data_IF_769983506114
#
_entry.id   IF_769983506114
#
_cell.length_a   1.000
_cell.length_b   1.000
_cell.length_c   1.000
_cell.angle_alpha   90.00
_cell.angle_beta   90.00
_cell.angle_gamma   90.00
#
_symmetry.space_group_name_H-M   'P 1'
#
loop_
_entity.id
_entity.type
_entity.pdbx_description
1 polymer ?
#
# COMPACT_ATOMS: atom_id res chain seq x y z
N UNK A 1 40.75 -23.27 6.67
CA UNK A 1 39.47 -24.04 5.96
C UNK A 1 38.09 -23.11 6.52
N UNK A 2 38.18 -22.11 7.10
CA UNK A 2 37.24 -21.20 7.93
C UNK A 2 36.39 -19.99 6.85
N UNK A 3 36.96 -19.93 5.40
CA UNK A 3 36.50 -19.29 4.12
C UNK A 3 35.17 -19.40 3.80
N UNK A 4 34.86 -20.78 3.87
CA UNK A 4 33.49 -21.04 3.27
C UNK A 4 31.74 -20.48 3.51
N UNK A 5 31.90 -20.52 4.65
CA UNK A 5 30.52 -20.34 5.31
C UNK A 5 30.14 -18.99 5.33
N UNK A 6 30.66 -17.85 4.45
CA UNK A 6 29.68 -16.66 4.19
C UNK A 6 28.68 -17.00 2.93
N UNK A 7 27.85 -18.15 2.85
CA UNK A 7 26.60 -17.86 2.06
C UNK A 7 26.06 -16.72 2.43
N UNK A 8 25.86 -15.57 1.88
CA UNK A 8 24.35 -14.71 1.73
C UNK A 8 23.54 -15.64 2.07
N UNK A 9 22.89 -15.55 3.52
CA UNK A 9 21.51 -16.07 3.18
C UNK A 9 20.96 -15.41 2.36
N UNK A 10 20.09 -16.28 1.45
CA UNK A 10 18.63 -15.57 0.48
C UNK A 10 17.64 -14.90 1.80
N UNK A 11 17.08 -13.97 1.05
CA UNK A 11 16.44 -13.17 2.02
C UNK A 11 14.99 -13.09 0.77
N UNK A 12 13.80 -13.75 0.99
CA UNK A 12 12.68 -14.04 -0.29
C UNK A 12 11.85 -13.16 0.38
N UNK A 13 11.26 -12.11 -0.24
CA UNK A 13 9.99 -11.06 -0.27
C UNK A 13 9.35 -11.58 -1.72
N UNK A 14 8.14 -11.01 -1.11
CA UNK A 14 6.67 -10.89 -1.97
C UNK A 14 6.47 -9.30 -1.33
N UNK A 15 6.39 -8.73 -2.41
CA UNK A 15 5.46 -7.77 -2.91
C UNK A 15 3.82 -7.59 -3.51
N UNK A 16 3.39 -7.35 -2.94
CA UNK A 16 1.69 -7.53 -3.58
C UNK A 16 1.18 -5.81 -3.38
N UNK A 17 1.10 -5.94 -4.68
CA UNK A 17 -0.19 -4.44 -4.74
C UNK A 17 -1.75 -4.76 -5.48
N UNK A 18 -2.66 -4.29 -5.31
CA UNK A 18 -3.79 -4.60 -5.92
C UNK A 18 -4.72 -3.70 -5.97
N UNK A 19 -5.32 -3.43 -7.39
CA UNK A 19 -6.08 -2.04 -8.20
C UNK A 19 -7.51 -2.67 -7.71
N UNK A 20 -8.39 -1.76 -6.86
CA UNK A 20 -9.50 -1.75 -6.71
C UNK A 20 -10.92 -0.86 -7.30
N UNK A 21 -11.99 -1.50 -6.95
CA UNK A 21 -13.25 -0.52 -7.35
C UNK A 21 -13.35 0.63 -6.52
N UNK A 22 -13.57 1.39 -7.20
CA UNK A 22 -13.77 3.43 -6.17
C UNK A 22 -15.43 3.17 -5.89
N UNK A 23 -15.67 3.64 -5.02
CA UNK A 23 -16.61 4.12 -3.86
C UNK A 23 -18.31 4.03 -4.44
N UNK A 24 -18.35 2.97 -4.97
CA UNK A 24 -19.40 2.41 -4.85
C UNK A 24 -20.13 1.56 -3.50
N UNK A 25 -21.01 1.82 -3.01
CA UNK A 25 -20.99 1.36 -1.04
C UNK A 25 -21.10 0.09 -1.50
N UNK A 26 -21.35 -0.49 -2.45
CA UNK A 26 -21.73 -2.10 -2.45
C UNK A 26 -19.95 -3.03 -2.66
N UNK A 27 -19.80 -2.59 -3.77
CA UNK A 27 -18.44 -3.05 -4.69
C UNK A 27 -17.25 -1.77 -4.05
N UNK A 28 -16.79 -1.08 -2.64
CA UNK A 28 -15.82 -0.34 -2.99
C UNK A 28 -15.05 -1.38 -2.05
N UNK A 29 -13.58 -1.41 -2.50
CA UNK A 29 -12.67 -2.04 -1.89
C UNK A 29 -12.86 -3.55 -2.76
N UNK A 30 -13.22 -3.88 -3.74
CA UNK A 30 -13.34 -5.19 -4.45
C UNK A 30 -12.02 -5.14 -5.43
N UNK A 31 -11.08 -6.04 -5.22
CA UNK A 31 -10.13 -6.16 -5.77
C UNK A 31 -10.47 -6.74 -7.34
N UNK A 32 -10.32 -5.82 -8.56
CA UNK A 32 -10.23 -6.36 -10.05
C UNK A 32 -9.15 -6.46 -10.69
N UNK A 33 -7.96 -6.08 -10.47
CA UNK A 33 -6.52 -6.78 -10.50
C UNK A 33 -5.37 -6.79 -9.58
N UNK A 34 -4.85 -7.72 -9.06
CA UNK A 34 -3.94 -8.45 -8.71
C UNK A 34 -2.65 -8.61 -8.90
N UNK A 35 -1.55 -8.17 -8.33
CA UNK A 35 -0.21 -8.20 -8.98
C UNK A 35 0.50 -8.80 -7.42
N UNK A 36 1.40 -9.20 -7.89
CA UNK A 36 2.44 -10.14 -6.98
C UNK A 36 3.98 -10.66 -7.36
N UNK A 37 4.74 -9.70 -7.14
CA UNK A 37 6.64 -10.03 -7.27
C UNK A 37 6.91 -10.65 -6.12
N UNK A 38 7.93 -11.83 -6.61
CA UNK A 38 8.56 -12.69 -5.39
C UNK A 38 9.81 -12.85 -5.85
N UNK A 39 10.71 -12.59 -5.05
CA UNK A 39 12.47 -12.58 -5.60
C UNK A 39 13.15 -12.03 -4.31
N UNK A 40 15.14 -12.57 -4.65
CA UNK A 40 15.78 -12.48 -3.08
C UNK A 40 16.24 -10.84 -3.44
N UNK A 41 15.84 -10.76 -2.68
CA UNK A 41 16.31 -9.24 -2.20
C UNK A 41 17.54 -8.66 -1.70
N UNK A 42 18.58 -9.86 -1.53
CA UNK A 42 19.76 -9.77 -1.35
C UNK A 42 20.73 -9.56 -2.67
N UNK A 43 20.44 -10.20 -3.49
CA UNK A 43 20.89 -10.65 -5.07
C UNK A 43 21.44 -8.97 -5.33
N UNK A 44 22.33 -8.61 -5.86
CA UNK A 44 22.94 -7.33 -6.59
C UNK A 44 22.82 -6.82 -8.02
N UNK A 45 22.49 -8.07 -8.80
CA UNK A 45 22.42 -7.59 -10.55
C UNK A 45 21.68 -8.53 -10.95
N UNK A 46 21.22 -9.61 -10.75
CA UNK A 46 20.16 -10.01 -11.64
C UNK A 46 18.79 -10.51 -10.82
N UNK A 47 17.67 -10.10 -11.53
CA UNK A 47 16.25 -9.87 -10.94
C UNK A 47 15.89 -11.07 -11.29
N UNK A 48 15.64 -12.02 -10.91
CA UNK A 48 15.14 -13.46 -11.22
C UNK A 48 13.80 -13.11 -10.23
N UNK A 49 12.96 -12.71 -10.80
CA UNK A 49 11.47 -12.60 -10.29
C UNK A 49 10.31 -13.49 -10.54
N UNK A 50 9.48 -13.95 -9.94
CA UNK A 50 8.34 -13.94 -10.41
C UNK A 50 7.08 -13.95 -10.43
N UNK A 51 6.45 -13.97 -10.57
CA UNK A 51 5.33 -12.73 -11.32
C UNK A 51 4.11 -12.98 -11.12
N UNK A 52 2.73 -12.76 -10.76
CA UNK A 52 1.42 -13.21 -10.76
C UNK A 52 0.78 -11.75 -11.29
N UNK A 53 -0.03 -11.76 -12.02
CA UNK A 53 -0.34 -10.82 -13.10
C UNK A 53 -2.06 -11.20 -13.06
N UNK A 54 -2.95 -10.72 -12.11
CA UNK A 54 -4.25 -11.56 -12.77
C UNK A 54 -5.30 -11.05 -12.45
N UNK A 55 -6.30 -10.78 -13.31
CA UNK A 55 -7.70 -10.36 -13.34
C UNK A 55 -8.55 -10.88 -12.34
N UNK A 56 -9.37 -10.45 -11.69
CA UNK A 56 -10.43 -11.06 -10.49
C UNK A 56 -11.54 -11.33 -12.01
N UNK A 57 -12.19 -12.51 -12.07
CA UNK A 57 -13.19 -12.47 -13.05
C UNK A 57 -14.79 -12.33 -12.84
N UNK A 58 -15.03 -12.45 -11.15
CA UNK A 58 -16.03 -12.01 -10.73
C UNK A 58 -16.42 -10.58 -10.40
N UNK A 59 -15.50 -10.38 -10.30
CA UNK A 59 -14.98 -8.40 -10.07
C UNK A 59 -15.07 -7.50 -11.83
N UNK A 60 -14.33 -8.05 -12.35
CA UNK A 60 -13.91 -7.62 -13.92
C UNK A 60 -14.80 -7.46 -15.03
N UNK A 61 -15.46 -8.78 -14.84
CA UNK A 61 -16.48 -9.03 -15.87
C UNK A 61 -17.91 -7.72 -15.83
N UNK A 62 -18.22 -7.81 -14.37
CA UNK A 62 -19.07 -6.70 -14.50
C UNK A 62 -18.78 -5.31 -14.28
N UNK A 63 -19.43 -4.62 -15.05
CA UNK A 63 -19.25 -2.76 -15.62
C UNK A 63 -19.63 -2.80 -14.51
N UNK A 64 -20.96 -2.88 -14.40
CA UNK A 64 -21.19 -2.11 -12.70
C UNK A 64 -19.80 -1.57 -11.95
N UNK A 65 -19.24 -2.34 -11.37
CA UNK A 65 -18.25 -2.34 -10.87
C UNK A 65 -17.34 -0.54 -11.24
N UNK A 66 -16.90 -1.06 -12.40
CA UNK A 66 -16.23 0.37 -12.98
C UNK A 66 -16.87 1.62 -12.33
N UNK A 67 -18.40 2.10 -12.00
CA UNK A 67 -18.67 3.26 -11.58
C UNK A 67 -18.78 3.48 -10.74
N UNK A 68 -18.38 5.07 -10.17
CA UNK A 68 -18.59 5.49 -8.84
C UNK A 68 -19.45 6.70 -8.64
N UNK A 69 -19.70 7.29 -7.05
CA UNK A 69 -20.69 8.43 -7.65
C UNK A 69 -19.48 9.42 -7.39
N UNK A 70 -19.74 10.96 -7.52
CA UNK A 70 -18.71 12.01 -6.86
C UNK A 70 -19.62 13.18 -6.53
N UNK A 71 -19.76 13.66 -5.86
CA UNK A 71 -20.34 14.82 -5.97
C UNK A 71 -19.99 15.95 -6.81
N UNK A 72 -20.36 16.40 -7.58
CA UNK A 72 -19.71 17.65 -9.11
C UNK A 72 -21.34 18.65 -9.60
N UNK A 73 -20.61 19.48 -9.76
CA UNK A 73 -21.85 20.39 -10.49
C UNK A 73 -21.87 19.97 -12.11
N UNK A 74 -23.43 19.62 -12.28
CA UNK A 74 -24.04 19.26 -13.82
C UNK A 74 -24.97 20.26 -13.79
N UNK A 75 -24.90 20.40 -15.01
CA UNK A 75 -26.01 20.91 -15.69
C UNK A 75 -27.62 20.40 -16.15
N UNK A 76 -28.71 21.01 -14.69
CA UNK A 76 -29.81 20.54 -14.76
C UNK A 76 -30.42 21.51 -15.65
N UNK A 77 -31.95 21.23 -16.57
CA UNK A 77 -32.59 22.11 -17.05
C UNK A 77 -33.81 22.16 -16.51
N UNK A 78 -34.08 23.48 -15.76
CA UNK A 78 -34.79 24.12 -15.08
C UNK A 78 -36.12 24.45 -15.67
N UNK A 79 -37.25 23.89 -15.63
CA UNK A 79 -39.12 24.23 -16.10
C UNK A 79 -39.54 24.80 -15.84
N UNK A 80 -38.92 25.73 -14.95
CA UNK A 80 -39.82 27.16 -14.44
C UNK A 80 -38.97 28.22 -14.69
N UNK A 81 -37.86 28.06 -14.83
CA UNK A 81 -36.95 29.35 -15.37
C UNK A 81 -36.79 29.52 -16.68
N UNK A 82 -36.91 27.64 -17.43
CA UNK A 82 -36.62 27.62 -18.89
C UNK A 82 -34.94 27.49 -19.56
N UNK A 83 -34.36 27.63 -18.07
CA UNK A 83 -32.59 27.75 -18.38
C UNK A 83 -32.69 26.60 -18.12
N UNK A 84 -30.60 26.01 -18.42
CA UNK A 84 -30.18 25.27 -18.20
C UNK A 84 -28.96 26.01 -16.76
N UNK A 85 -29.34 25.45 -15.08
CA UNK A 85 -29.05 25.95 -14.10
C UNK A 85 -27.78 24.71 -13.67
N UNK A 86 -26.61 25.46 -13.37
CA UNK A 86 -25.66 24.85 -12.27
C UNK A 86 -26.11 24.16 -11.52
N UNK A 87 -26.34 22.41 -10.84
CA UNK A 87 -26.80 21.82 -9.56
C UNK A 87 -25.53 21.06 -9.41
N UNK A 88 -25.59 21.41 -7.99
CA UNK A 88 -24.62 20.14 -7.35
C UNK A 88 -25.59 18.79 -6.83
N UNK A 89 -24.81 18.02 -7.35
CA UNK A 89 -25.39 16.80 -6.87
C UNK A 89 -24.15 15.36 -7.53
N UNK A 90 -24.86 13.92 -7.15
CA UNK A 90 -24.21 13.10 -7.67
C UNK A 90 -24.09 12.53 -8.90
N UNK A 91 -22.71 12.56 -9.05
CA UNK A 91 -22.58 12.47 -10.89
C UNK A 91 -21.37 10.72 -10.83
N UNK A 92 -22.13 10.29 -11.57
CA UNK A 92 -21.42 8.87 -11.77
C UNK A 92 -20.94 8.71 -12.72
N UNK A 93 -19.64 8.21 -12.21
CA UNK A 93 -18.44 8.25 -13.23
C UNK A 93 -17.91 6.92 -13.04
N UNK A 94 -17.07 7.07 -14.43
CA UNK A 94 -15.99 5.60 -14.53
C UNK A 94 -15.20 5.53 -14.29
N UNK A 95 -14.52 4.25 -13.64
CA UNK A 95 -13.23 4.47 -13.51
C UNK A 95 -11.91 3.78 -14.59
N UNK A 96 -11.27 5.13 -15.06
CA UNK A 96 -10.41 4.87 -16.63
C UNK A 96 -9.33 3.87 -15.84
N UNK A 97 -9.44 3.32 -14.95
CA UNK A 97 -8.15 2.13 -15.11
C UNK A 97 -8.54 0.50 -14.94
N UNK A 98 -9.94 0.82 -14.63
CA UNK A 98 -10.98 -0.45 -14.14
C UNK A 98 -11.50 -0.62 -16.00
N UNK A 99 -11.98 0.64 -16.65
CA UNK A 99 -11.95 0.33 -18.25
C UNK A 99 -10.95 -0.83 -19.22
N UNK A 100 -9.67 0.13 -18.70
CA UNK A 100 -8.24 -0.02 -19.22
C UNK A 100 -7.95 -1.59 -19.15
N UNK A 101 -8.00 -2.02 -18.02
CA UNK A 101 -8.12 -3.51 -17.09
C UNK A 101 -8.91 -4.00 -17.40
N UNK A 102 -10.65 -4.08 -17.98
CA UNK A 102 -11.46 -4.74 -18.81
C UNK A 102 -11.26 -5.51 -20.20
N UNK A 103 -10.42 -4.03 -21.03
CA UNK A 103 -9.66 -4.02 -22.32
C UNK A 103 -8.42 -4.75 -22.15
N UNK A 104 -7.47 -5.10 -21.53
CA UNK A 104 -6.81 -6.19 -20.95
C UNK A 104 -7.01 -7.56 -20.91
N UNK A 105 -7.91 -7.68 -19.73
CA UNK A 105 -8.36 -8.85 -19.73
C UNK A 105 -9.28 -9.45 -21.16
N UNK A 106 -9.58 -8.80 -21.62
CA UNK A 106 -10.47 -9.30 -23.22
C UNK A 106 -9.10 -9.60 -24.01
N UNK A 107 -8.16 -8.87 -23.85
CA UNK A 107 -7.30 -9.25 -24.88
C UNK A 107 -5.83 -10.53 -24.37
N UNK A 108 -6.17 -10.39 -22.91
CA UNK A 108 -5.05 -11.49 -22.12
C UNK A 108 -6.26 -12.47 -21.30
N UNK A 109 -7.50 -13.27 -21.44
CA UNK A 109 -7.86 -14.07 -21.03
C UNK A 109 -7.38 -15.00 -20.62
N UNK A 110 -6.22 -15.81 -20.33
CA UNK A 110 -4.93 -16.51 -19.77
C UNK A 110 -4.85 -15.87 -18.18
N UNK A 111 -5.24 -14.50 -18.02
CA UNK A 111 -5.21 -13.58 -16.98
C UNK A 111 -6.21 -13.52 -16.34
N UNK A 112 -7.02 -13.77 -16.34
CA UNK A 112 -8.73 -13.84 -15.67
C UNK A 112 -9.06 -15.14 -15.11
N UNK A 113 -9.22 -14.87 -13.75
CA UNK A 113 -9.23 -16.39 -12.98
C UNK A 113 -9.85 -15.55 -11.87
N UNK A 114 -10.75 -17.03 -11.18
CA UNK A 114 -11.70 -16.66 -9.76
C UNK A 114 -10.80 -16.06 -9.05
N UNK A 115 -11.49 -14.96 -8.13
CA UNK A 115 -10.91 -14.64 -6.89
C UNK A 115 -10.22 -16.40 -5.86
N UNK A 116 -10.61 -17.08 -5.69
CA UNK A 116 -10.28 -18.43 -5.21
C UNK A 116 -8.74 -19.28 -5.67
N UNK A 117 -8.90 -19.11 -7.10
CA UNK A 117 -7.39 -19.77 -7.52
C UNK A 117 -6.41 -19.14 -7.45
N UNK A 118 -6.82 -17.53 -7.80
CA UNK A 118 -5.56 -16.37 -7.80
C UNK A 118 -5.08 -17.16 -6.19
N UNK A 119 -5.86 -16.66 -4.85
CA UNK A 119 -5.66 -16.75 -3.63
C UNK A 119 -5.27 -18.10 -3.43
N UNK A 120 -5.25 -19.51 -4.14
CA UNK A 120 -4.70 -20.26 -3.56
C UNK A 120 -3.38 -20.76 -4.41
N UNK A 121 -3.78 -20.11 -5.81
CA UNK A 121 -2.37 -20.04 -6.31
C UNK A 121 -1.00 -19.12 -5.45
N UNK A 122 -1.62 -17.99 -5.01
CA UNK A 122 -0.59 -16.89 -4.30
C UNK A 122 0.17 -17.62 -2.83
N UNK A 123 -1.04 -18.27 -2.41
CA UNK A 123 -0.43 -19.52 -1.00
C UNK A 123 0.00 -20.68 -0.93
N UNK A 124 0.23 -21.26 -2.31
CA UNK A 124 1.19 -21.92 -2.66
C UNK A 124 2.53 -21.11 -3.20
N UNK A 125 2.26 -20.22 -4.23
CA UNK A 125 4.09 -19.36 -4.03
C UNK A 125 4.59 -18.81 -3.06
N UNK A 126 4.07 -18.50 -1.85
CA UNK A 126 4.32 -18.20 -0.61
C UNK A 126 5.30 -19.15 0.04
N UNK A 127 4.74 -20.00 -0.06
CA UNK A 127 5.17 -21.64 0.68
C UNK A 127 6.33 -22.21 -0.08
N UNK A 128 5.74 -22.29 -1.20
CA UNK A 128 7.12 -22.92 -2.30
C UNK A 128 8.11 -22.56 -2.56
N UNK A 129 8.20 -20.92 -2.74
CA UNK A 129 8.66 -20.20 -2.59
C UNK A 129 10.24 -19.79 -1.07
N UNK A 130 9.44 -20.58 -0.28
CA UNK A 130 9.40 -20.01 1.06
C UNK A 130 9.85 -18.76 1.89
N UNK A 131 9.00 -17.42 1.15
CA UNK A 131 8.82 -16.43 1.34
C UNK A 131 9.34 -16.21 3.09
N UNK A 132 10.11 -15.42 3.19
CA UNK A 132 10.87 -14.59 4.55
C UNK A 132 9.54 -13.40 4.24
N UNK A 133 9.02 -12.68 3.87
CA UNK A 133 8.81 -10.92 4.47
C UNK A 133 7.54 -11.05 2.88
N UNK A 134 6.53 -10.51 3.24
CA UNK A 134 5.55 -9.87 2.49
C UNK A 134 5.39 -8.48 3.07
N UNK A 135 5.13 -7.82 1.98
CA UNK A 135 5.04 -6.41 1.84
C UNK A 135 3.92 -5.38 0.71
N UNK A 136 3.22 -4.34 0.96
CA UNK A 136 3.23 -3.62 0.14
C UNK A 136 3.41 -2.22 -0.25
N UNK A 137 3.27 -1.16 -0.54
CA UNK A 137 3.13 -0.19 -0.03
C UNK A 137 1.66 0.57 0.53
N UNK A 138 1.33 0.88 1.27
CA UNK A 138 1.06 1.10 1.62
C UNK A 138 0.26 -0.44 2.55
N UNK A 139 0.80 -1.04 3.23
CA UNK A 139 0.11 -2.28 3.66
C UNK A 139 -0.95 -2.42 4.30
N UNK A 140 -1.60 -1.76 4.78
CA UNK A 140 -2.91 -1.80 5.00
C UNK A 140 -3.93 -1.16 4.41
N UNK A 141 -3.65 -0.94 3.29
CA UNK A 141 -4.72 -0.96 2.16
C UNK A 141 -4.75 -2.24 1.40
N UNK A 142 -3.90 -2.75 1.09
CA UNK A 142 -3.89 -3.83 0.46
C UNK A 142 -4.42 -5.38 1.15
N UNK A 143 -3.42 -5.50 2.23
CA UNK A 143 -3.21 -6.47 3.06
C UNK A 143 -4.01 -6.62 4.62
N UNK A 144 -4.07 -4.69 4.86
CA UNK A 144 -4.64 -5.39 6.05
C UNK A 144 -3.98 -5.23 7.26
N UNK A 145 -4.17 -4.70 8.60
CA UNK A 145 -4.10 -5.64 9.72
C UNK A 145 -5.14 -5.59 10.75
N UNK A 146 -4.64 -5.96 12.15
CA UNK A 146 -5.75 -5.92 13.30
C UNK A 146 -6.59 -5.09 13.61
N UNK A 147 -6.38 -3.26 12.98
CA UNK A 147 -7.51 -2.44 13.04
C UNK A 147 -8.19 -2.12 11.25
N UNK A 148 -7.52 -2.65 10.41
CA UNK A 148 -8.09 -2.69 9.14
C UNK A 148 -8.09 -3.87 7.77
N UNK A 149 -9.13 -3.54 7.88
CA UNK A 149 -9.50 -4.72 6.55
C UNK A 149 -8.73 -3.90 5.38
N UNK A 150 -8.05 -4.86 4.69
CA UNK A 150 -7.22 -4.63 3.31
C UNK A 150 -8.29 -5.49 2.26
N UNK A 151 -8.30 -4.81 1.17
CA UNK A 151 -8.81 -4.86 0.03
C UNK A 151 -8.76 -5.98 -0.33
N UNK A 152 -8.03 -7.33 -0.38
CA UNK A 152 -7.75 -8.23 -0.32
C UNK A 152 -8.67 -9.19 0.37
N UNK A 153 -8.56 -9.30 1.68
CA UNK A 153 -9.58 -9.48 3.07
C UNK A 153 -11.21 -8.97 2.48
N UNK A 154 -11.46 -8.20 2.17
CA UNK A 154 -12.56 -7.12 2.05
C UNK A 154 -13.18 -7.76 0.67
N UNK A 155 -11.95 -8.19 -0.43
CA UNK A 155 -12.73 -8.96 -1.70
C UNK A 155 -13.32 -10.34 -0.96
N UNK A 156 -12.40 -10.67 -0.26
CA UNK A 156 -12.37 -12.23 0.15
C UNK A 156 -14.20 -12.68 0.60
N UNK A 157 -14.26 -11.71 1.77
CA UNK A 157 -15.37 -11.82 2.56
C UNK A 157 -16.83 -11.75 1.57
N UNK A 158 -16.95 -10.78 0.82
CA UNK A 158 -17.56 -10.28 -0.24
C UNK A 158 -17.78 -11.09 -1.36
N UNK A 159 -16.70 -12.01 -1.63
CA UNK A 159 -17.05 -13.16 -2.59
C UNK A 159 -17.13 -14.39 -2.14
N UNK A 160 -17.49 -14.63 -0.64
CA UNK A 160 -17.65 -15.81 -0.02
C UNK A 160 -16.71 -16.46 0.47
N UNK A 161 -15.36 -16.32 -0.02
CA UNK A 161 -14.23 -17.20 -0.06
C UNK A 161 -13.86 -17.21 0.83
N UNK A 162 -13.57 -18.33 1.98
CA UNK A 162 -12.90 -18.58 3.23
C UNK A 162 -11.29 -19.07 3.14
N UNK A 163 -10.97 -19.03 1.81
CA UNK A 163 -9.87 -19.66 1.23
C UNK A 163 -8.80 -19.25 1.89
N UNK A 164 -8.41 -18.17 2.40
CA UNK A 164 -6.84 -17.16 2.17
C UNK A 164 -6.60 -17.01 3.63
N UNK A 165 -5.75 -18.05 3.97
CA UNK A 165 -4.83 -17.82 5.07
C UNK A 165 -3.56 -17.51 4.89
N UNK A 166 -3.18 -16.46 5.55
CA UNK A 166 -1.66 -16.27 5.46
C UNK A 166 -0.35 -17.51 6.16
N UNK A 167 0.45 -17.80 5.47
CA UNK A 167 1.16 -18.80 6.29
C UNK A 167 1.77 -18.35 7.19
N UNK A 168 2.21 -19.18 8.28
CA UNK A 168 2.48 -18.95 9.76
C UNK A 168 3.87 -18.69 8.89
N UNK A 169 4.82 -17.68 9.96
CA UNK A 169 6.27 -17.40 9.90
C UNK A 169 6.77 -16.38 8.99
N UNK A 170 5.69 -16.19 7.42
CA UNK A 170 5.96 -14.95 7.34
C UNK A 170 5.81 -13.94 7.98
N UNK A 171 7.16 -12.70 7.65
CA UNK A 171 6.98 -11.57 8.85
C UNK A 171 6.21 -10.63 7.53
N UNK A 172 5.57 -9.54 8.13
CA UNK A 172 4.68 -8.64 7.15
C UNK A 172 5.33 -7.01 7.75
N UNK A 173 5.86 -6.08 6.74
CA UNK A 173 5.60 -5.15 7.16
C UNK A 173 5.07 -3.90 6.19
N UNK A 174 4.76 -2.72 6.14
CA UNK A 174 4.73 -1.61 5.41
C UNK A 174 5.95 -1.00 4.67
N UNK A 175 5.77 -0.78 3.29
CA UNK A 175 6.95 -0.33 2.46
C UNK A 175 6.84 0.90 2.46
N UNK A 176 5.99 1.47 2.57
CA UNK A 176 5.77 3.22 3.02
C UNK A 176 6.40 3.37 4.09
N UNK A 177 6.10 2.81 4.93
CA UNK A 177 7.21 3.26 6.59
C UNK A 177 7.97 2.79 6.77
N UNK A 178 8.37 2.14 6.13
CA UNK A 178 10.23 1.40 5.61
C UNK A 178 10.64 3.12 4.82
N UNK A 179 10.29 3.26 3.57
CA UNK A 179 10.41 4.35 2.61
C UNK A 179 10.39 5.18 3.39
N UNK A 180 9.67 5.66 3.97
CA UNK A 180 9.75 6.73 5.17
C UNK A 180 10.79 6.81 5.66
N UNK A 181 10.76 6.00 6.66
CA UNK A 181 12.15 5.87 7.67
C UNK A 181 13.31 5.97 7.10
N UNK A 182 13.90 5.36 6.00
CA UNK A 182 15.29 5.58 5.14
C UNK A 182 15.64 6.31 4.86
N UNK A 183 14.37 7.10 4.40
CA UNK A 183 14.66 8.36 3.29
C UNK A 183 14.50 9.64 3.88
N UNK A 184 13.58 9.68 4.94
CA UNK A 184 13.51 10.95 5.57
C UNK A 184 14.89 11.57 6.29
N UNK A 185 16.19 10.78 5.89
CA UNK A 185 17.04 11.18 6.19
C UNK A 185 17.16 12.53 5.91
N UNK A 186 18.74 13.08 6.01
CA UNK A 186 19.38 14.71 5.53
C UNK A 186 19.48 14.63 4.11
N UNK A 187 20.26 13.24 3.90
CA UNK A 187 20.35 13.26 2.39
C UNK A 187 19.17 13.66 1.66
N UNK A 188 17.87 13.06 1.71
CA UNK A 188 16.32 13.04 1.07
C UNK A 188 16.17 14.52 0.94
N UNK A 189 16.28 15.39 2.22
CA UNK A 189 15.76 16.78 2.14
C UNK A 189 16.74 17.55 1.35
N UNK A 190 18.13 17.44 1.49
CA UNK A 190 18.84 18.33 1.09
C UNK A 190 18.67 17.77 -0.60
N UNK A 191 18.52 17.20 -1.03
CA UNK A 191 18.23 16.54 -2.59
C UNK A 191 17.01 17.41 -2.96
N UNK A 192 15.50 17.42 -1.93
CA UNK A 192 14.52 17.41 -2.89
C UNK A 192 14.35 19.51 -2.55
N UNK A 193 15.40 19.69 -1.40
CA UNK A 193 15.79 21.64 -1.26
C UNK A 193 16.46 21.65 -3.07
N UNK A 194 17.17 21.09 -3.32
CA UNK A 194 18.48 21.44 -4.21
C UNK A 194 17.45 21.17 -5.78
N UNK A 195 16.17 21.25 -5.78
CA UNK A 195 15.02 21.24 -7.16
C UNK A 195 14.69 22.31 -7.09
N UNK A 196 14.61 22.73 -8.27
CA UNK A 196 13.83 23.74 -8.69
C UNK A 196 12.44 23.63 -8.43
N UNK A 197 11.99 24.94 -8.64
CA UNK A 197 10.30 24.88 -7.83
C UNK A 197 9.45 23.76 -8.68
N UNK A 198 9.18 24.36 -9.71
CA UNK A 198 8.69 22.62 -10.96
C UNK A 198 8.54 21.44 -10.38
N UNK A 199 9.92 21.36 -10.64
CA UNK A 199 10.49 19.82 -9.83
C UNK A 199 10.15 19.90 -8.67
N UNK A 200 10.21 20.62 -7.54
CA UNK A 200 10.06 20.29 -6.28
C UNK A 200 8.42 20.53 -5.86
N UNK A 201 7.62 20.94 -6.78
CA UNK A 201 6.00 20.67 -7.04
C UNK A 201 5.54 19.21 -7.46
N UNK A 202 6.18 18.63 -8.06
CA UNK A 202 6.23 17.05 -8.46
C UNK A 202 6.29 16.00 -7.08
N UNK A 203 6.83 16.52 -6.17
CA UNK A 203 7.11 15.83 -5.18
C UNK A 203 6.92 15.92 -4.14
N UNK A 204 5.63 17.27 -4.20
CA UNK A 204 4.71 17.15 -2.96
C UNK A 204 3.12 16.78 -3.26
N UNK A 205 2.47 16.70 -1.95
CA UNK A 205 1.10 16.67 -2.13
C UNK A 205 0.40 18.12 -2.26
N UNK A 206 -0.62 18.11 -2.79
CA UNK A 206 -1.53 18.67 -3.42
C UNK A 206 -1.80 19.89 -2.17
N UNK A 207 -1.26 19.60 -1.09
CA UNK A 207 -1.34 20.40 0.28
C UNK A 207 -0.25 20.74 0.52
N UNK A 208 0.52 20.69 -0.64
CA UNK A 208 2.20 21.60 -0.27
C UNK A 208 2.85 20.57 1.18
N UNK A 209 2.59 19.31 1.20
CA UNK A 209 3.69 18.29 1.89
C UNK A 209 4.38 17.40 1.26
N UNK A 210 5.34 16.79 1.75
CA UNK A 210 6.16 16.35 1.22
C UNK A 210 5.76 15.19 0.92
N UNK A 211 6.05 14.32 -0.22
CA UNK A 211 5.15 13.40 -0.72
C UNK A 211 5.91 12.24 -0.43
N UNK A 212 5.72 10.59 0.27
CA UNK A 212 6.13 9.88 0.50
C UNK A 212 5.86 8.55 -0.45
N UNK A 213 5.22 8.72 -1.55
CA UNK A 213 4.47 7.65 -2.53
C UNK A 213 5.31 6.93 -3.31
N UNK A 214 5.25 5.91 -3.83
CA UNK A 214 6.18 4.78 -4.55
C UNK A 214 7.09 5.30 -5.67
N UNK A 215 6.19 6.69 -6.53
CA UNK A 215 6.70 7.53 -7.51
C UNK A 215 8.06 8.21 -7.40
N UNK A 216 7.44 9.21 -5.78
CA UNK A 216 8.60 9.89 -4.78
C UNK A 216 9.60 9.43 -4.87
N UNK A 217 9.71 8.47 -4.52
CA UNK A 217 10.97 7.18 -3.34
C UNK A 217 11.51 6.68 -4.84
N UNK A 218 10.44 6.73 -5.97
CA UNK A 218 11.69 6.04 -7.27
C UNK A 218 12.45 7.04 -7.78
N UNK A 219 11.23 8.24 -7.73
CA UNK A 219 12.20 9.61 -8.19
C UNK A 219 13.33 9.98 -7.48
N UNK A 220 13.21 9.99 -6.24
CA UNK A 220 14.55 9.87 -5.33
C UNK A 220 16.11 9.28 -5.82
N UNK A 221 15.30 7.95 -5.80
CA UNK A 221 16.33 6.72 -5.89
C UNK A 221 16.66 6.69 -6.96
N UNK A 222 16.36 6.88 -8.26
CA UNK A 222 16.59 6.94 -9.66
C UNK A 222 17.26 7.86 -9.89
N UNK A 223 17.11 9.08 -8.98
CA UNK A 223 17.37 10.44 -10.28
C UNK A 223 16.55 10.68 -11.07
N UNK A 224 15.75 10.08 -11.51
CA UNK A 224 14.49 10.36 -12.78
C UNK A 224 13.45 11.32 -12.31
N UNK A 225 13.41 12.06 -12.54
CA UNK A 225 12.23 13.39 -11.90
C UNK A 225 10.84 13.01 -12.78
N UNK A 226 11.09 12.44 -13.72
CA UNK A 226 10.12 12.29 -15.07
C UNK A 226 9.66 10.60 -14.64
N UNK A 227 9.87 9.86 -14.11
CA UNK A 227 9.14 8.76 -13.22
C UNK A 227 8.06 8.71 -13.46
N UNK A 228 6.77 8.02 -13.97
CA UNK A 228 5.58 7.73 -13.82
C UNK A 228 5.08 6.49 -13.23
N UNK A 229 4.48 6.18 -12.46
CA UNK A 229 3.59 4.86 -12.01
C UNK A 229 2.43 4.47 -12.92
N UNK A 230 2.64 3.57 -13.55
CA UNK A 230 2.05 2.59 -14.43
C UNK A 230 0.01 2.84 -13.81
N UNK A 231 -0.16 2.37 -12.77
CA UNK A 231 -1.27 2.18 -12.07
C UNK A 231 -1.91 1.00 -12.50
N UNK A 232 -1.17 -0.11 -12.38
CA UNK A 232 -1.14 -1.67 -12.95
C UNK A 232 -1.03 -2.38 -12.00
N UNK A 233 -1.47 -3.68 -11.48
CA UNK A 233 -1.22 -3.90 -9.99
C UNK A 233 0.44 -4.74 -10.15
N UNK A 234 0.55 -5.76 -10.82
CA UNK A 234 1.77 -5.92 -11.35
C UNK A 234 3.06 -4.72 -11.49
N UNK A 235 3.13 -3.85 -12.38
CA UNK A 235 3.99 -2.78 -12.52
C UNK A 235 3.97 -2.06 -11.28
N UNK A 236 3.17 -1.77 -10.15
CA UNK A 236 3.31 -1.18 -9.31
C UNK A 236 4.05 -2.05 -8.36
N UNK A 237 3.37 -3.90 -7.98
CA UNK A 237 4.27 -3.96 -7.12
C UNK A 237 5.90 -4.94 -8.15
N UNK A 238 6.18 -4.02 -9.28
CA UNK A 238 7.48 -4.60 -9.71
C UNK A 238 7.85 -3.15 -9.41
N UNK A 239 7.36 -2.23 -9.08
CA UNK A 239 8.44 -0.78 -8.70
C UNK A 239 8.44 -0.75 -7.13
N UNK A 240 7.64 -1.17 -6.76
CA UNK A 240 7.52 -1.63 -5.29
C UNK A 240 8.82 -2.62 -4.59
N UNK A 241 8.85 -3.62 -5.73
CA UNK A 241 10.11 -4.62 -5.24
C UNK A 241 11.53 -3.99 -5.79
N UNK A 242 11.56 -3.41 -6.36
CA UNK A 242 12.76 -2.49 -6.85
C UNK A 242 13.23 -1.47 -5.42
N UNK A 243 11.82 -1.24 -5.36
CA UNK A 243 11.95 0.37 -4.07
C UNK A 243 12.82 -0.76 -3.28
N UNK A 244 12.41 -1.86 -2.61
CA UNK A 244 12.31 -2.55 -1.83
C UNK A 244 14.02 -2.73 -1.64
N UNK A 245 14.17 -3.26 -2.97
CA UNK A 245 15.56 -3.45 -2.69
C UNK A 245 16.76 -2.33 -2.85
N UNK A 246 16.65 -1.08 -3.67
CA UNK A 246 17.26 -0.16 -3.02
C UNK A 246 17.31 0.25 -1.66
N UNK A 247 16.34 0.01 -0.90
CA UNK A 247 16.27 0.00 0.64
C UNK A 247 17.29 -0.67 1.02
N UNK A 248 16.54 -1.75 0.61
CA UNK A 248 17.75 -2.95 1.65
C UNK A 248 19.30 -2.45 1.50
N UNK A 249 19.96 -2.30 0.31
CA UNK A 249 21.25 -2.56 -0.15
C UNK A 249 21.82 -1.32 0.92
N UNK A 250 21.20 -0.02 1.10
CA UNK A 250 21.55 0.92 2.02
C UNK A 250 21.06 0.62 3.18
N UNK A 251 19.94 0.13 3.82
CA UNK A 251 19.62 0.19 4.95
C UNK A 251 18.93 -1.23 5.88
N UNK A 252 20.31 -2.11 5.35
CA UNK A 252 19.51 -3.70 5.90
C UNK A 252 19.67 -4.00 7.25
N UNK A 253 20.03 -2.95 8.05
CA UNK A 253 20.61 -3.19 9.50
C UNK A 253 18.88 -2.57 10.04
N UNK A 254 18.62 -1.20 9.50
CA UNK A 254 17.14 -0.72 10.13
C UNK A 254 16.04 -1.72 9.33
N UNK A 255 16.18 -2.31 8.11
CA UNK A 255 15.05 -2.84 7.63
C UNK A 255 15.03 -4.21 8.74
N UNK A 256 15.97 -4.45 9.25
CA UNK A 256 15.95 -5.81 9.75
C UNK A 256 15.66 -5.70 11.45
N UNK A 257 15.62 -4.41 11.69
CA UNK A 257 15.62 -4.12 13.28
C UNK A 257 14.03 -4.07 13.13
N UNK A 258 13.59 -3.18 12.50
CA UNK A 258 12.07 -2.91 12.06
C UNK A 258 11.43 -4.04 12.03
N UNK A 259 11.73 -5.34 11.17
CA UNK A 259 11.24 -6.67 11.15
C UNK A 259 10.94 -7.17 12.82
N UNK A 260 12.51 -7.57 13.49
CA UNK A 260 12.59 -8.59 14.99
C UNK A 260 12.39 -7.55 16.32
N UNK A 261 11.62 -6.47 16.10
CA UNK A 261 11.05 -5.83 16.97
C UNK A 261 9.15 -5.68 16.66
N UNK A 262 8.59 -5.97 15.57
CA UNK A 262 7.24 -5.87 14.97
C UNK A 262 7.08 -4.24 15.76
N UNK A 263 7.53 -3.24 15.15
CA UNK A 263 8.10 -2.08 15.15
C UNK A 263 6.76 -1.17 14.36
N UNK A 264 5.51 -1.28 14.29
CA UNK A 264 4.68 -0.59 13.71
C UNK A 264 4.60 0.64 13.93
N UNK A 265 5.48 1.40 12.88
CA UNK A 265 4.69 2.72 12.37
C UNK A 265 5.62 3.67 12.84
N UNK A 266 6.57 4.31 12.99
CA UNK A 266 7.19 5.51 12.91
C UNK A 266 6.77 6.38 12.74
N UNK A 267 6.02 7.14 13.30
CA UNK A 267 5.06 8.27 12.95
C UNK A 267 5.47 9.09 12.34
N UNK A 268 4.86 9.20 10.75
CA UNK A 268 4.85 10.01 10.20
C UNK A 268 5.48 11.81 10.20
N UNK A 269 4.37 12.20 11.27
CA UNK A 269 4.93 13.45 11.42
C UNK A 269 6.15 13.47 12.66
N UNK A 270 6.65 12.53 13.15
CA UNK A 270 8.09 12.33 13.86
C UNK A 270 9.19 12.57 12.84
N UNK A 271 8.85 11.97 11.61
CA UNK A 271 9.55 11.79 10.63
C UNK A 271 9.45 13.42 9.75
N UNK A 272 8.69 14.02 9.53
CA UNK A 272 8.57 15.34 9.12
C UNK A 272 9.03 16.27 9.29
N UNK A 273 9.14 16.52 11.27
CA UNK A 273 9.94 17.14 11.99
C UNK A 273 11.63 16.69 12.22
N UNK A 274 11.89 16.25 11.74
CA UNK A 274 13.09 15.50 11.59
C UNK A 274 13.48 14.71 12.80
N UNK A 275 13.02 13.66 13.39
CA UNK A 275 12.56 13.07 14.64
C UNK A 275 13.46 11.91 14.23
N UNK A 276 14.89 11.48 14.84
CA UNK A 276 15.18 10.38 14.62
C UNK A 276 14.42 8.86 14.83
N UNK A 277 14.64 8.03 13.93
CA UNK A 277 14.00 6.54 14.30
C UNK A 277 13.87 6.35 15.83
N UNK A 278 14.86 6.22 16.70
CA UNK A 278 15.22 5.86 17.78
C UNK A 278 14.45 6.77 18.62
N UNK A 279 14.38 8.30 18.48
CA UNK A 279 13.53 8.92 19.12
C UNK A 279 12.25 9.00 19.19
N UNK A 280 11.75 8.60 17.68
CA UNK A 280 10.44 8.49 17.39
C UNK A 280 9.61 6.84 18.24
N UNK A 281 10.63 5.66 18.01
CA UNK A 281 10.21 5.06 18.81
C UNK A 281 10.11 5.07 20.48
N UNK A 282 10.51 5.72 20.72
CA UNK A 282 10.50 6.12 22.27
C UNK A 282 8.95 7.23 22.49
N UNK A 283 8.84 7.97 22.11
CA UNK A 283 7.75 8.56 21.41
C UNK A 283 6.61 7.56 21.49
N UNK A 284 6.68 7.24 20.81
CA UNK A 284 5.31 6.22 20.34
C UNK A 284 5.19 5.35 21.67
N UNK A 285 6.47 4.91 22.33
CA UNK A 285 6.34 3.79 23.51
C UNK A 285 5.53 5.06 24.86
N UNK A 286 5.83 6.43 24.36
CA UNK A 286 5.48 7.18 25.38
C UNK A 286 3.88 7.29 25.69
N UNK A 287 3.78 7.52 24.49
CA UNK A 287 2.48 8.35 23.87
C UNK A 287 1.14 6.40 24.03
N UNK A 288 1.97 5.63 24.36
CA UNK A 288 0.91 4.52 24.15
C UNK A 288 0.92 3.93 25.24
N UNK A 289 2.00 4.14 26.47
CA UNK A 289 1.41 4.58 27.75
C UNK A 289 0.57 5.50 28.26
N UNK A 290 1.08 6.53 27.64
CA UNK A 290 -0.45 7.70 27.65
C UNK A 290 -1.61 7.52 27.97
N UNK A 291 -1.77 6.82 26.52
CA UNK A 291 -3.32 6.23 26.15
C UNK A 291 -3.28 5.08 26.81
N UNK A 292 -3.06 4.60 27.18
CA UNK A 292 -3.70 3.41 28.57
C UNK A 292 -3.78 4.17 29.89
N UNK A 293 -2.79 5.15 30.25
CA UNK A 293 -3.32 5.63 31.69
C UNK A 293 -4.63 6.74 31.67
N UNK A 294 -4.77 7.01 30.03
CA UNK A 294 -6.10 7.73 29.98
C UNK A 294 -7.44 7.10 30.41
N UNK A 295 -7.15 6.20 29.84
CA UNK A 295 -8.30 5.21 29.32
C UNK A 295 -8.31 4.92 30.87
N UNK A 296 -7.51 3.90 31.87
CA UNK A 296 -8.14 3.59 32.93
C UNK A 296 -7.94 4.75 33.92
N UNK A 297 -8.17 6.35 33.66
CA UNK A 297 -8.66 7.54 34.25
C UNK A 297 -9.69 7.61 34.01
N UNK A 298 -9.88 7.82 32.56
CA UNK A 298 -11.58 7.76 32.69
C UNK A 298 -12.47 6.18 32.74
N UNK A 299 -12.08 5.58 32.62
CA UNK A 299 -12.99 4.19 33.52
C UNK A 299 -12.98 4.20 34.70
N UNK A 300 -11.82 4.85 35.96
CA UNK A 300 -12.30 5.04 36.97
C UNK A 300 -13.02 6.13 37.06
N UNK A 301 -12.90 6.83 36.77
CA UNK A 301 -13.99 8.46 36.64
C UNK A 301 -15.24 8.11 35.86
N UNK A 302 -15.56 7.19 35.16
CA UNK A 302 -17.07 6.79 34.90
C UNK A 302 -17.17 5.75 36.09
N UNK A 303 -16.72 5.00 36.40
CA UNK A 303 -16.84 4.35 37.79
C UNK A 303 -17.15 5.09 39.31
N UNK A 304 -16.88 6.03 39.39
CA UNK A 304 -17.14 7.21 39.94
C UNK A 304 -18.36 7.69 39.94
N UNK A 305 -18.84 7.63 38.48
CA UNK A 305 -19.94 8.70 38.23
C UNK A 305 -21.44 7.50 38.53
N UNK A 306 -20.73 6.47 38.30
CA UNK A 306 -21.91 4.88 38.30
C UNK A 306 -21.84 4.67 39.85
N UNK A 307 -21.08 5.02 40.43
CA UNK A 307 -21.32 4.04 41.78
C UNK A 307 -21.82 5.51 42.99
N UNK A 308 -22.30 6.41 42.68
CA UNK A 308 -22.66 7.68 43.39
C UNK A 308 -24.27 7.90 43.55
N UNK A 309 -24.75 7.16 42.88
CA UNK A 309 -26.46 6.93 43.05
C UNK A 309 -26.78 6.39 44.36
#
# INVERSE_FOLDING_TARGET
>A
LNALNNQHKRVIACVVDTECCYKNTKTHGLVFHFGAVFGDITQEHTFETYNMDYYVEEVITNIENAYFKKKGMFKQYNEVSEEWELVEGWIYNINPMFQEAQKDAFKNPHKVKKWKEIMREFNRELITRNVDYITSYNYNFDIGSNRKVGTIRLTQNQLSDKGFYMPRGIEHFDLMEISAICLANRTFRTWLNSLDNEEREKMLTAKGNKSYSAQTMLRYLSKDLYYIEQHTALRDALCEFRLLMELWKGNKSIIKKHFVNNVQGVSRSDFENGVSVKQSLINRTKRAKGKKAMTVKAKQLQLKLEGGK
#
